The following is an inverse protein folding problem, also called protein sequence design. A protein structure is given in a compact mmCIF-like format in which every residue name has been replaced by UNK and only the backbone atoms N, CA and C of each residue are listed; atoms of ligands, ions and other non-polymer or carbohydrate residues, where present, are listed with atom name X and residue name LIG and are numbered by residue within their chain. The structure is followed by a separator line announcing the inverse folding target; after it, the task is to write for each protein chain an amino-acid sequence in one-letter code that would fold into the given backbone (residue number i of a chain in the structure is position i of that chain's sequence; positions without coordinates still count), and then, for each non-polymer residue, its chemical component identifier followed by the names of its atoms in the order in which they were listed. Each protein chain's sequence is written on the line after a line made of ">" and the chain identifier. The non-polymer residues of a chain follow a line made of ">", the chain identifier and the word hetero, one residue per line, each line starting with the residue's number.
data_IF_377314487139
#
_entry.id   IF_377314487139
#
_cell.length_a   1.000
_cell.length_b   1.000
_cell.length_c   1.000
_cell.angle_alpha   90.00
_cell.angle_beta   90.00
_cell.angle_gamma   90.00
#
_symmetry.space_group_name_H-M   'P 1'
#
loop_
_entity.id
_entity.type
_entity.pdbx_description
1 polymer ?
#
# COMPACT_ATOMS: atom_id res chain seq x y z
N UNK A 1 9.90 -9.68 -1.32
CA UNK A 1 10.87 -10.69 -0.41
C UNK A 1 11.83 -11.29 -1.34
N UNK A 2 11.24 -12.56 -2.15
CA UNK A 2 12.22 -13.14 -2.92
C UNK A 2 13.64 -12.39 -3.61
N UNK A 3 13.37 -10.98 -4.06
CA UNK A 3 14.45 -10.35 -4.24
C UNK A 3 14.93 -9.71 -3.35
N UNK A 4 14.88 -9.42 -2.06
CA UNK A 4 15.67 -8.71 -0.90
C UNK A 4 14.66 -7.55 -0.16
N UNK A 5 13.55 -7.32 -1.21
CA UNK A 5 12.71 -6.39 -0.75
C UNK A 5 11.76 -6.88 0.94
N UNK A 6 12.38 -5.81 2.06
CA UNK A 6 11.61 -6.17 3.17
C UNK A 6 9.74 -5.42 2.51
N UNK A 7 8.55 -6.62 3.40
CA UNK A 7 7.97 -6.17 2.76
C UNK A 7 6.55 -6.48 4.38
N UNK A 8 5.71 -5.13 4.13
CA UNK A 8 5.31 -4.92 5.36
C UNK A 8 3.32 -5.30 4.73
N UNK A 9 2.91 -5.14 5.32
CA UNK A 9 1.13 -5.51 5.25
C UNK A 9 0.10 -4.52 5.74
N UNK A 10 -0.86 -4.01 5.57
CA UNK A 10 -1.87 -3.40 5.79
C UNK A 10 -3.09 -4.22 5.28
N UNK A 11 -4.10 -4.53 5.97
CA UNK A 11 -5.55 -4.67 5.38
C UNK A 11 -6.33 -4.55 6.48
N UNK A 12 -7.54 -3.75 6.36
CA UNK A 12 -8.50 -2.96 7.49
C UNK A 12 -9.41 -4.40 7.99
N UNK A 13 -9.21 -5.38 6.89
CA UNK A 13 -10.32 -6.66 7.07
C UNK A 13 -9.19 -7.56 7.76
N UNK A 14 -8.60 -7.84 7.34
CA UNK A 14 -7.74 -9.14 7.81
C UNK A 14 -6.19 -8.80 8.83
N UNK A 15 -6.72 -8.95 9.62
CA UNK A 15 -5.49 -8.61 10.94
C UNK A 15 -4.03 -9.61 10.57
N UNK A 16 -4.18 -10.81 10.27
CA UNK A 16 -3.26 -11.82 10.00
C UNK A 16 -3.69 -12.47 8.93
N UNK A 17 -2.10 -12.77 7.95
CA UNK A 17 -2.44 -13.40 6.83
C UNK A 17 -1.43 -14.27 6.92
N UNK A 18 -1.67 -15.68 6.41
CA UNK A 18 -0.44 -16.50 6.17
C UNK A 18 -0.47 -16.79 4.57
N UNK A 19 0.81 -16.83 4.37
CA UNK A 19 1.38 -16.75 2.85
C UNK A 19 3.21 -17.75 3.03
N UNK A 20 2.73 -18.90 2.03
CA UNK A 20 4.12 -19.46 2.19
C UNK A 20 4.58 -19.83 3.28
N UNK A 21 3.67 -20.22 4.50
CA UNK A 21 4.45 -20.82 6.25
C UNK A 21 4.98 -19.28 6.39
N UNK A 22 4.84 -18.19 6.13
CA UNK A 22 5.17 -16.89 6.84
C UNK A 22 3.81 -16.52 7.48
N UNK A 23 3.56 -15.81 8.33
CA UNK A 23 2.22 -15.55 9.00
C UNK A 23 2.95 -13.48 8.73
N UNK A 24 1.85 -12.89 8.52
CA UNK A 24 2.21 -11.29 7.79
C UNK A 24 0.88 -10.82 9.15
N UNK A 25 1.26 -10.09 9.42
CA UNK A 25 0.58 -8.99 10.90
C UNK A 25 0.06 -7.50 10.02
N UNK A 26 -1.15 -7.48 9.79
CA UNK A 26 -1.50 -5.98 9.51
C UNK A 26 -1.32 -4.66 10.17
N UNK A 27 -0.19 -4.11 9.60
CA UNK A 27 0.42 -2.76 10.68
C UNK A 27 -0.17 -2.04 10.16
N UNK A 28 0.14 -0.71 11.41
CA UNK A 28 -1.02 0.50 10.76
C UNK A 28 -0.22 1.35 9.89
N UNK A 29 -0.63 1.76 8.43
CA UNK A 29 0.42 1.84 7.27
C UNK A 29 0.31 3.53 8.15
N UNK A 30 -0.23 3.91 8.74
CA UNK A 30 -0.36 5.69 9.57
C UNK A 30 1.25 5.90 9.93
N UNK A 31 1.57 4.68 10.58
CA UNK A 31 3.13 4.27 11.35
C UNK A 31 4.30 5.04 10.62
N UNK A 32 3.99 3.55 9.40
CA UNK A 32 4.95 2.96 8.52
C UNK A 32 5.22 3.46 7.17
N UNK A 33 4.05 3.99 6.99
CA UNK A 33 3.87 4.74 5.13
C UNK A 33 4.93 5.85 5.29
N UNK A 34 5.65 6.77 5.66
CA UNK A 34 6.36 7.73 5.19
C UNK A 34 7.91 7.15 5.32
N UNK A 35 8.32 6.05 5.39
CA UNK A 35 9.78 5.24 5.80
C UNK A 35 9.42 4.41 4.33
N UNK A 36 8.48 4.36 3.99
CA UNK A 36 8.35 2.71 3.08
C UNK A 36 8.85 3.62 1.37
N UNK A 37 9.90 3.35 0.83
CA UNK A 37 10.07 3.54 -0.31
C UNK A 37 9.30 3.30 -1.21
N UNK A 38 8.48 2.44 -1.27
CA UNK A 38 7.08 2.18 -2.29
C UNK A 38 5.82 1.87 -1.13
N UNK A 39 4.56 2.27 -1.76
CA UNK A 39 3.24 1.40 -1.75
C UNK A 39 2.70 0.85 -2.38
N UNK A 40 2.42 -0.33 -2.88
CA UNK A 40 1.75 -1.46 -3.60
C UNK A 40 0.19 -1.45 -3.54
N UNK A 41 -0.57 -1.40 -3.72
CA UNK A 41 -2.38 -1.20 -4.11
C UNK A 41 -2.27 -2.49 -4.24
N UNK A 42 -2.47 -4.13 -3.81
CA UNK A 42 -2.74 -5.13 -4.21
C UNK A 42 -4.29 -5.63 -4.12
N UNK A 43 -5.00 -4.79 -3.24
CA UNK A 43 -6.46 -4.91 -3.14
C UNK A 43 -6.97 -3.20 -3.20
N UNK A 44 -8.32 -2.75 -3.81
CA UNK A 44 -8.65 -1.82 -3.70
C UNK A 44 -9.50 -1.57 -2.98
N UNK A 45 -9.38 -1.07 -1.51
CA UNK A 45 -10.80 -1.39 -0.71
C UNK A 45 -10.76 0.17 -0.25
N UNK A 46 -12.34 0.05 0.20
CA UNK A 46 -12.84 1.33 -0.86
C UNK A 46 -12.92 2.87 0.96
N UNK A 47 -12.46 1.61 1.53
CA UNK A 47 -12.33 2.59 3.62
C UNK A 47 -11.12 3.53 3.40
N UNK A 48 -9.89 3.13 2.30
CA UNK A 48 -8.58 3.87 2.50
C UNK A 48 -9.28 5.36 1.96
N UNK A 49 -8.58 5.89 2.63
CA UNK A 49 -8.89 7.73 1.58
C UNK A 49 -7.37 7.57 1.07
N UNK A 50 -6.99 7.50 -0.13
CA UNK A 50 -6.40 7.53 -1.56
C UNK A 50 -5.66 8.24 -1.73
N UNK A 51 -6.05 9.70 -1.37
CA UNK A 51 -5.73 11.19 -1.45
C UNK A 51 -4.42 11.15 -0.47
N UNK A 52 -4.85 10.73 0.83
CA UNK A 52 -3.50 10.67 1.79
C UNK A 52 -2.17 9.60 1.55
N UNK A 53 -2.84 8.59 1.00
CA UNK A 53 -2.09 7.35 1.08
C UNK A 53 -0.92 8.28 -0.05
N UNK A 54 -1.28 8.89 -1.17
CA UNK A 54 -0.60 9.52 -2.29
C UNK A 54 0.10 10.78 -1.87
N UNK A 55 -0.53 11.42 -1.06
CA UNK A 55 0.36 12.50 -0.29
C UNK A 55 1.17 12.26 0.52
N UNK A 56 1.20 11.20 1.30
CA UNK A 56 2.45 10.55 2.40
C UNK A 56 3.56 9.85 1.27
N UNK A 57 2.80 8.70 0.72
CA UNK A 57 3.74 7.94 -0.32
C UNK A 57 4.73 8.69 -0.59
N UNK A 58 6.00 7.59 -0.83
CA UNK A 58 6.97 8.32 -1.71
C UNK A 58 6.94 8.33 -2.94
N UNK A 59 5.91 6.95 -3.68
CA UNK A 59 5.99 6.01 -4.57
C UNK A 59 4.27 5.38 -4.55
N UNK A 60 3.51 5.18 -5.00
CA UNK A 60 2.70 4.50 -4.98
C UNK A 60 2.25 3.77 -6.46
N UNK A 61 2.49 2.35 -6.55
CA UNK A 61 2.13 1.43 -7.54
C UNK A 61 0.48 0.97 -7.49
N UNK A 62 0.01 1.28 -8.51
CA UNK A 62 -1.65 0.93 -8.46
C UNK A 62 -2.05 0.19 -9.35
N UNK A 63 -2.05 -1.09 -8.76
CA UNK A 63 -2.42 -2.80 -9.84
C UNK A 63 -3.95 -2.59 -9.73
N UNK A 64 -4.82 -1.98 -9.07
CA UNK A 64 -5.97 -2.18 -9.04
C UNK A 64 -7.15 -0.66 -9.71
N UNK A 65 -6.59 0.36 -9.84
CA UNK A 65 -7.14 1.54 -10.27
C UNK A 65 -8.13 2.22 -9.48
N UNK A 66 -7.12 2.10 -7.98
CA UNK A 66 -8.08 2.49 -6.96
C UNK A 66 -7.70 4.07 -6.55
N UNK A 67 -6.78 4.65 -6.97
CA UNK A 67 -6.43 6.12 -6.88
C UNK A 67 -6.60 6.86 -8.10
N UNK A 68 -8.08 6.27 -8.62
CA UNK A 68 -8.46 7.23 -10.17
C UNK A 68 -9.02 8.24 -9.94
N UNK A 69 -9.80 8.49 -8.21
CA UNK A 69 -9.83 9.65 -8.19
C UNK A 69 -8.90 10.94 -7.58
N UNK A 70 -7.94 10.38 -7.22
CA UNK A 70 -6.74 11.15 -6.40
C UNK A 70 -6.47 12.24 -7.37
N UNK A 71 -6.27 13.69 -6.71
CA UNK A 71 -5.99 14.88 -7.92
C UNK A 71 -4.67 14.97 -7.48
N UNK A 72 -4.15 15.47 -6.25
CA UNK A 72 -2.81 16.00 -5.85
C UNK A 72 -2.02 15.03 -6.10
N UNK A 73 -0.46 15.03 -6.39
CA UNK A 73 0.53 14.72 -6.28
C UNK A 73 0.52 13.24 -7.55
N UNK A 74 -0.37 13.09 -8.63
CA UNK A 74 -0.20 12.55 -9.33
C UNK A 74 0.79 11.35 -10.23
N UNK A 75 2.11 12.27 -10.38
CA UNK A 75 3.15 12.04 -11.00
C UNK A 75 3.63 11.08 -9.84
N UNK A 76 3.28 10.81 -8.43
CA UNK A 76 4.35 9.48 -7.57
C UNK A 76 3.51 8.04 -7.95
N UNK A 77 2.22 8.45 -9.02
CA UNK A 77 1.24 7.22 -9.15
C UNK A 77 1.65 6.43 -10.67
N UNK A 78 1.84 5.41 -10.23
CA UNK A 78 2.34 4.47 -11.18
C UNK A 78 1.25 3.23 -11.38
N UNK A 79 1.03 3.01 -12.72
CA UNK A 79 -0.89 1.99 -13.04
C UNK A 79 0.14 1.18 -14.04
N UNK A 80 -0.39 0.01 -13.80
CA UNK A 80 -0.86 -1.05 -14.95
C UNK A 80 -1.89 -1.41 -15.47
#
# INVERSE_FOLDING_TARGET
>A
EKNGAEVIVNDPFCDTAKYKGKTYYSVDWKEVIDEADMVVITTGHSVYDYEQIVDRAKVVYDTRNATKEVVNNREKIYKL
#
